data_IF_178185366603
#
_entry.id   IF_178185366603
#
_cell.length_a   1.000
_cell.length_b   1.000
_cell.length_c   1.000
_cell.angle_alpha   90.00
_cell.angle_beta   90.00
_cell.angle_gamma   90.00
#
_symmetry.space_group_name_H-M   'P 1'
#
loop_
_entity.id
_entity.type
_entity.pdbx_description
1 polymer ?
#
# COMPACT_ATOMS: atom_id res chain seq x y z
N UNK A 1 -69.13 26.19 -50.32
CA UNK A 1 -69.84 25.44 -51.03
C UNK A 1 -69.00 24.15 -50.98
N UNK A 2 -69.97 22.96 -50.23
CA UNK A 2 -69.74 22.01 -50.55
C UNK A 2 -68.46 21.34 -50.52
N UNK A 3 -67.93 20.57 -49.46
CA UNK A 3 -67.73 18.96 -49.35
C UNK A 3 -67.54 18.19 -50.30
N UNK A 4 -66.77 17.87 -50.42
CA UNK A 4 -66.52 15.97 -50.40
C UNK A 4 -65.36 15.01 -49.70
N UNK A 5 -66.06 14.15 -49.12
CA UNK A 5 -65.64 12.66 -48.36
C UNK A 5 -64.94 11.87 -49.43
N UNK A 6 -63.70 11.48 -49.77
CA UNK A 6 -63.18 10.30 -49.98
C UNK A 6 -62.45 9.29 -48.91
N UNK A 7 -63.10 8.23 -48.38
CA UNK A 7 -62.98 7.39 -47.49
C UNK A 7 -62.27 6.22 -48.71
N UNK A 8 -60.62 6.11 -48.81
CA UNK A 8 -60.25 4.48 -49.54
C UNK A 8 -60.13 3.27 -48.10
N UNK A 9 -61.01 2.63 -48.24
CA UNK A 9 -60.48 0.91 -47.97
C UNK A 9 -58.97 0.31 -47.96
N UNK A 10 -58.42 0.52 -47.03
CA UNK A 10 -57.00 -0.44 -46.96
C UNK A 10 -57.97 -1.53 -46.71
N UNK A 11 -57.25 -2.56 -47.65
CA UNK A 11 -57.69 -3.82 -47.83
C UNK A 11 -56.88 -5.24 -47.03
N UNK A 12 -56.86 -5.58 -46.15
CA UNK A 12 -56.25 -6.95 -45.04
C UNK A 12 -55.59 -7.53 -46.31
N UNK A 13 -55.46 -7.83 -47.19
CA UNK A 13 -54.26 -8.53 -48.27
C UNK A 13 -53.16 -7.78 -49.04
N UNK A 14 -52.60 -6.64 -48.03
CA UNK A 14 -51.19 -6.06 -48.75
C UNK A 14 -50.39 -5.71 -47.45
N UNK A 15 -50.86 -6.20 -46.39
CA UNK A 15 -49.33 -6.47 -45.57
C UNK A 15 -48.86 -7.95 -44.87
N UNK A 16 -48.91 -8.38 -45.87
CA UNK A 16 -48.23 -10.26 -45.95
C UNK A 16 -47.06 -9.77 -46.72
N UNK A 17 -46.58 -8.98 -47.89
CA UNK A 17 -45.60 -9.27 -48.84
C UNK A 17 -44.20 -8.11 -48.73
N UNK A 18 -44.26 -7.82 -47.22
CA UNK A 18 -42.81 -7.06 -47.08
C UNK A 18 -42.48 -7.76 -46.09
N UNK A 19 -42.32 -8.68 -45.67
CA UNK A 19 -41.58 -9.44 -44.63
C UNK A 19 -40.55 -10.15 -44.77
N UNK A 20 -39.58 -10.26 -45.82
CA UNK A 20 -38.36 -11.18 -45.90
C UNK A 20 -37.50 -10.29 -46.44
N UNK A 21 -36.63 -10.12 -45.45
CA UNK A 21 -35.07 -9.28 -45.81
C UNK A 21 -34.24 -8.48 -44.50
N UNK A 22 -34.47 -9.10 -43.32
CA UNK A 22 -33.47 -8.28 -42.42
C UNK A 22 -33.14 -9.88 -41.87
N UNK A 23 -32.07 -9.76 -42.34
CA UNK A 23 -30.86 -10.54 -41.73
C UNK A 23 -30.52 -9.99 -40.63
N UNK A 24 -30.43 -10.09 -39.22
CA UNK A 24 -30.39 -9.60 -38.06
C UNK A 24 -29.29 -11.01 -37.94
N UNK A 25 -27.76 -10.17 -38.02
CA UNK A 25 -26.82 -10.66 -37.01
C UNK A 25 -27.07 -10.50 -35.75
N UNK A 26 -27.33 -11.70 -35.66
CA UNK A 26 -27.70 -11.57 -33.93
C UNK A 26 -26.04 -11.86 -34.04
N UNK A 27 -25.26 -10.81 -33.31
CA UNK A 27 -23.48 -11.43 -32.39
C UNK A 27 -23.84 -11.67 -31.37
N UNK A 28 -23.91 -13.27 -31.20
CA UNK A 28 -23.66 -14.08 -30.44
C UNK A 28 -22.69 -13.61 -29.62
N UNK A 29 -23.13 -12.65 -28.21
CA UNK A 29 -21.92 -12.52 -26.85
C UNK A 29 -22.32 -13.71 -26.41
N UNK A 30 -21.09 -14.48 -26.17
CA UNK A 30 -21.39 -15.19 -25.58
C UNK A 30 -21.33 -15.69 -24.20
N UNK A 31 -22.10 -15.61 -24.05
CA UNK A 31 -23.10 -15.93 -22.51
C UNK A 31 -21.84 -16.40 -21.45
N UNK A 32 -21.89 -15.66 -20.35
CA UNK A 32 -21.00 -16.38 -18.85
C UNK A 32 -21.32 -17.72 -19.33
N UNK A 33 -20.23 -18.50 -18.73
CA UNK A 33 -20.37 -19.87 -18.72
C UNK A 33 -20.80 -20.08 -17.33
N UNK A 34 -22.06 -20.16 -17.13
CA UNK A 34 -22.62 -20.68 -15.82
C UNK A 34 -21.87 -22.11 -15.11
N UNK A 35 -20.27 -21.70 -14.82
CA UNK A 35 -19.96 -23.13 -13.86
C UNK A 35 -20.73 -23.67 -12.97
N UNK A 36 -21.30 -24.46 -13.34
CA UNK A 36 -22.20 -25.90 -12.91
C UNK A 36 -21.46 -25.86 -11.50
N UNK A 37 -21.89 -25.65 -10.52
CA UNK A 37 -21.73 -26.61 -9.25
C UNK A 37 -20.95 -25.59 -8.20
N UNK A 38 -20.57 -24.23 -7.68
CA UNK A 38 -20.24 -23.30 -7.01
C UNK A 38 -20.05 -22.42 -6.82
N UNK A 39 -20.30 -21.46 -5.88
CA UNK A 39 -19.33 -19.57 -6.21
C UNK A 39 -18.77 -19.80 -6.31
N UNK A 40 -18.25 -19.04 -7.31
CA UNK A 40 -16.69 -18.10 -7.68
C UNK A 40 -16.26 -17.94 -6.35
N UNK A 41 -14.91 -18.29 -6.77
CA UNK A 41 -13.99 -18.77 -5.33
C UNK A 41 -12.77 -17.54 -5.13
N UNK A 42 -12.52 -16.17 -4.67
CA UNK A 42 -11.70 -15.19 -4.41
C UNK A 42 -10.67 -15.62 -3.32
N UNK A 43 -9.47 -15.81 -3.75
CA UNK A 43 -8.50 -15.74 -2.42
C UNK A 43 -7.86 -14.38 -2.64
N UNK A 44 -7.62 -14.08 -1.45
CA UNK A 44 -6.56 -12.85 -0.87
C UNK A 44 -5.56 -12.74 -0.28
N UNK A 45 -4.19 -12.63 -0.53
CA UNK A 45 -3.13 -13.15 0.36
C UNK A 45 -2.60 -11.69 0.46
N UNK A 46 -2.34 -11.66 1.89
CA UNK A 46 -2.14 -10.32 2.75
C UNK A 46 -3.28 -9.39 3.42
N UNK A 47 -3.45 -9.21 4.64
CA UNK A 47 -4.65 -8.65 5.22
C UNK A 47 -4.24 -7.21 5.88
N UNK A 48 -3.06 -6.38 5.00
CA UNK A 48 -2.88 -5.00 4.65
C UNK A 48 -3.80 -4.33 3.94
N UNK A 49 -3.62 -2.58 4.44
CA UNK A 49 -4.30 -1.94 3.54
C UNK A 49 -5.00 -2.10 2.19
N UNK A 50 -4.37 -2.77 1.29
CA UNK A 50 -5.27 -3.59 0.13
C UNK A 50 -5.61 -4.80 0.14
N UNK A 51 -5.21 -5.50 1.15
CA UNK A 51 -6.10 -7.04 1.10
C UNK A 51 -7.08 -6.73 1.40
N UNK A 52 -7.10 -6.25 2.93
CA UNK A 52 -8.34 -6.19 4.01
C UNK A 52 -9.54 -5.65 3.43
N UNK A 53 -9.11 -4.40 2.19
CA UNK A 53 -10.20 -3.95 2.04
C UNK A 53 -11.10 -4.37 0.38
N UNK A 54 -9.57 -5.01 0.03
CA UNK A 54 -10.18 -5.80 -1.44
C UNK A 54 -11.48 -7.01 -0.90
N UNK A 55 -10.64 -7.81 -0.06
CA UNK A 55 -11.64 -8.73 0.58
C UNK A 55 -13.09 -8.73 1.08
N UNK A 56 -13.06 -7.13 2.21
CA UNK A 56 -13.75 -6.45 2.50
C UNK A 56 -15.18 -6.21 1.44
N UNK A 57 -14.41 -5.02 0.40
CA UNK A 57 -15.57 -4.97 -1.09
C UNK A 57 -16.04 -5.96 -1.47
N UNK A 58 -14.92 -7.09 -1.94
CA UNK A 58 -15.75 -8.46 -2.95
C UNK A 58 -16.85 -8.77 -2.03
N UNK A 59 -16.68 -9.28 -0.78
CA UNK A 59 -17.86 -10.41 0.11
C UNK A 59 -19.35 -9.27 0.04
N UNK A 60 -18.62 -7.88 0.35
CA UNK A 60 -20.26 -6.87 0.75
C UNK A 60 -20.88 -6.74 -0.06
N UNK A 61 -20.29 -6.33 -1.79
CA UNK A 61 -21.01 -6.00 -2.94
C UNK A 61 -21.10 -6.54 -3.45
N UNK A 62 -20.83 -7.68 -3.88
CA UNK A 62 -20.78 -9.17 -4.06
C UNK A 62 -22.76 -9.95 -3.21
N UNK A 63 -23.01 -9.74 -2.27
CA UNK A 63 -24.16 -9.85 -1.59
C UNK A 63 -24.11 -11.32 -1.74
N UNK A 64 -22.69 -11.89 -1.33
CA UNK A 64 -22.81 -13.44 -1.28
C UNK A 64 -23.06 -14.38 -2.34
N UNK A 65 -22.81 -13.56 -3.47
CA UNK A 65 -22.32 -14.18 -4.84
C UNK A 65 -21.31 -14.74 -5.13
N UNK A 66 -19.93 -14.36 -4.29
CA UNK A 66 -18.76 -15.06 -4.26
C UNK A 66 -18.01 -15.50 -3.04
N UNK A 67 -17.50 -16.36 -3.21
CA UNK A 67 -16.55 -16.63 -1.71
C UNK A 67 -15.20 -16.38 -1.64
N UNK A 68 -15.16 -14.77 -0.76
CA UNK A 68 -13.65 -14.89 -0.21
C UNK A 68 -13.28 -15.26 0.58
N UNK A 69 -11.90 -15.78 0.66
CA UNK A 69 -11.33 -16.33 1.28
C UNK A 69 -9.52 -15.32 1.95
N UNK A 70 -9.23 -14.60 2.96
CA UNK A 70 -8.46 -14.17 3.18
C UNK A 70 -7.09 -14.81 4.09
N UNK A 71 -6.09 -14.97 3.55
CA UNK A 71 -4.82 -15.45 3.77
C UNK A 71 -4.40 -14.57 4.43
N UNK A 72 -4.10 -14.69 5.78
CA UNK A 72 -2.75 -13.73 6.27
C UNK A 72 -2.69 -14.64 7.49
N UNK A 73 -1.10 -14.44 8.18
CA UNK A 73 -0.63 -15.24 8.96
C UNK A 73 -1.16 -14.73 10.18
N UNK A 74 -0.92 -13.36 10.21
CA UNK A 74 -1.05 -12.51 11.66
C UNK A 74 -2.43 -12.40 11.85
N UNK A 75 -2.54 -12.46 13.66
CA UNK A 75 -3.95 -12.54 14.03
C UNK A 75 -4.54 -11.19 13.91
N UNK A 76 -3.55 -10.25 13.80
CA UNK A 76 -3.92 -8.63 13.45
C UNK A 76 -2.94 -7.76 13.14
N UNK A 77 -3.50 -6.97 12.12
CA UNK A 77 -2.82 -6.45 11.25
C UNK A 77 -2.13 -5.24 12.16
N UNK A 78 -0.94 -4.76 12.09
CA UNK A 78 -0.16 -3.73 12.79
C UNK A 78 0.03 -2.54 11.50
N UNK A 79 -0.52 -1.47 11.72
CA UNK A 79 -0.18 -0.72 10.66
C UNK A 79 0.84 -0.13 10.58
N UNK A 80 1.65 0.17 9.13
CA UNK A 80 2.59 0.44 9.34
C UNK A 80 2.80 2.38 9.02
N UNK A 81 1.87 2.95 8.57
CA UNK A 81 1.28 4.01 8.96
C UNK A 81 0.71 4.22 10.04
N UNK A 82 0.83 5.50 10.65
CA UNK A 82 1.14 5.54 12.22
C UNK A 82 2.06 4.55 13.01
N UNK A 83 2.67 3.90 12.59
CA UNK A 83 3.92 2.63 13.71
C UNK A 83 4.41 3.92 13.85
N UNK A 84 5.21 5.20 13.19
CA UNK A 84 6.21 6.16 13.48
C UNK A 84 5.43 7.27 14.56
N UNK A 85 4.16 7.33 15.01
CA UNK A 85 3.35 7.96 16.08
C UNK A 85 3.56 7.18 17.06
N UNK A 86 3.78 5.87 16.85
CA UNK A 86 4.25 5.22 18.12
C UNK A 86 5.48 4.89 19.01
N UNK A 87 6.28 5.05 17.33
CA UNK A 87 7.91 5.21 18.40
C UNK A 87 7.65 7.07 18.79
N UNK A 88 7.12 7.81 18.61
CA UNK A 88 7.18 9.57 18.93
C UNK A 88 6.47 9.28 20.15
N UNK A 89 5.64 8.26 20.72
CA UNK A 89 5.11 8.37 21.69
C UNK A 89 3.16 8.93 21.95
N UNK A 90 3.19 9.40 20.39
CA UNK A 90 1.77 9.98 19.99
C UNK A 90 1.08 9.02 20.39
N UNK A 91 1.39 7.94 20.16
CA UNK A 91 -0.09 6.45 19.81
C UNK A 91 0.57 5.57 20.74
N UNK A 92 -0.69 4.97 21.77
CA UNK A 92 -0.20 3.27 22.43
C UNK A 92 -0.34 2.61 21.04
N UNK A 93 0.75 1.05 21.60
CA UNK A 93 0.90 -0.05 20.66
C UNK A 93 -0.20 -0.77 20.41
N UNK A 94 -1.33 -0.57 20.89
CA UNK A 94 -2.56 -1.55 20.79
C UNK A 94 -3.50 -0.41 19.82
N UNK A 95 -3.32 0.66 19.82
CA UNK A 95 -4.32 1.77 18.98
C UNK A 95 -3.90 1.51 17.25
N UNK A 96 -2.90 1.09 16.85
CA UNK A 96 -2.71 0.50 15.94
C UNK A 96 -2.64 -0.73 15.27
N UNK A 97 -3.35 -2.02 16.37
CA UNK A 97 -3.44 -2.96 16.06
C UNK A 97 -4.71 -3.41 15.61
N UNK A 98 -5.35 -3.63 14.32
CA UNK A 98 -6.40 -4.03 14.46
C UNK A 98 -6.14 -5.90 13.83
N UNK A 99 -8.05 -6.24 14.18
CA UNK A 99 -8.11 -7.26 13.96
C UNK A 99 -8.80 -7.71 12.55
N UNK A 100 -9.33 -9.07 12.27
CA UNK A 100 -9.82 -9.65 10.97
C UNK A 100 -11.52 -9.92 11.29
N UNK A 101 -11.64 -9.86 13.09
CA UNK A 101 -12.77 -10.06 13.14
C UNK A 101 -14.11 -9.44 12.72
N UNK A 102 -14.23 -8.50 12.15
CA UNK A 102 -15.81 -7.88 11.89
C UNK A 102 -15.69 -8.15 10.23
N UNK A 103 -14.78 -8.08 9.61
CA UNK A 103 -14.66 -9.05 8.22
C UNK A 103 -15.79 -10.36 7.61
N UNK A 104 -15.30 -11.27 9.19
CA UNK A 104 -15.74 -12.22 9.00
C UNK A 104 -17.18 -12.29 9.48
N UNK A 105 -17.24 -11.78 10.76
CA UNK A 105 -18.94 -11.59 11.15
C UNK A 105 -19.30 -10.49 9.76
N UNK A 106 -19.54 -9.26 9.81
CA UNK A 106 -20.08 -8.97 9.05
C UNK A 106 -20.07 -8.56 7.57
N UNK A 107 -19.26 -9.57 7.00
CA UNK A 107 -19.14 -9.50 5.17
C UNK A 107 -19.24 -10.92 5.19
N UNK A 108 -18.89 -11.97 5.70
CA UNK A 108 -18.66 -13.40 5.39
C UNK A 108 -17.45 -13.96 5.40
N UNK A 109 -16.42 -13.05 5.29
CA UNK A 109 -15.12 -13.38 4.69
C UNK A 109 -14.33 -14.59 5.25
N UNK A 110 -14.08 -15.65 4.72
CA UNK A 110 -13.42 -17.08 5.12
C UNK A 110 -11.72 -16.18 5.67
N UNK A 111 -11.54 -16.16 7.12
CA UNK A 111 -10.05 -15.75 7.31
C UNK A 111 -8.99 -17.05 8.16
N UNK A 112 -7.77 -17.54 6.61
CA UNK A 112 -7.49 -18.30 7.15
C UNK A 112 -5.98 -17.38 7.71
N UNK A 113 -5.38 -18.52 8.88
CA UNK A 113 -4.58 -17.61 9.59
C UNK A 113 -3.00 -18.57 8.94
N UNK A 114 -2.84 -18.57 7.81
CA UNK A 114 -1.39 -19.06 7.82
C UNK A 114 -0.50 -18.60 6.40
N UNK A 115 0.42 -19.27 6.10
CA UNK A 115 1.49 -17.90 5.27
C UNK A 115 1.30 -18.53 3.57
N UNK A 116 0.69 -18.54 2.35
CA UNK A 116 0.81 -18.49 1.63
C UNK A 116 2.48 -18.94 1.12
N UNK A 117 2.82 -20.25 0.67
CA UNK A 117 3.92 -20.22 0.23
C UNK A 117 4.17 -20.78 -1.00
N UNK A 118 3.10 -21.04 -1.98
CA UNK A 118 3.13 -20.87 -3.26
C UNK A 118 2.15 -20.57 -3.95
N UNK A 119 2.33 -20.66 -5.21
CA UNK A 119 0.43 -19.85 -6.25
C UNK A 119 1.52 -21.03 -7.33
N UNK A 120 0.27 -22.19 -7.63
CA UNK A 120 0.20 -23.02 -8.49
C UNK A 120 -0.83 -22.12 -9.68
N UNK A 121 -0.37 -21.92 -10.83
CA UNK A 121 -0.68 -20.59 -11.50
C UNK A 121 -1.70 -21.94 -12.93
N UNK A 122 -1.35 -22.69 -12.87
CA UNK A 122 -1.84 -23.97 -14.05
C UNK A 122 -3.21 -24.75 -13.29
N UNK A 123 -3.00 -25.03 -12.34
CA UNK A 123 -4.22 -25.52 -11.30
C UNK A 123 -4.72 -24.49 -10.42
N UNK A 124 -5.15 -23.11 -10.84
CA UNK A 124 -5.29 -22.48 -9.86
C UNK A 124 -5.11 -22.31 -8.78
N UNK A 125 -3.78 -22.27 -7.62
CA UNK A 125 -4.27 -22.66 -5.95
C UNK A 125 -3.53 -22.06 -5.41
N UNK A 126 -3.45 -21.84 -4.50
CA UNK A 126 -2.31 -21.14 -3.20
C UNK A 126 -1.48 -22.25 -2.42
N UNK A 127 -1.11 -22.65 -2.16
CA UNK A 127 -0.15 -23.53 -1.11
C UNK A 127 -0.39 -22.85 -0.26
N UNK A 128 -0.65 -23.76 0.90
CA UNK A 128 0.09 -22.89 2.42
C UNK A 128 1.21 -23.94 3.80
N UNK A 129 1.63 -22.91 4.17
CA UNK A 129 2.81 -23.40 4.98
C UNK A 129 2.03 -24.37 6.13
N UNK A 130 1.17 -24.62 6.66
CA UNK A 130 0.13 -25.46 7.23
C UNK A 130 0.11 -26.67 6.82
N UNK A 131 0.03 -27.14 5.64
CA UNK A 131 -0.53 -28.07 4.90
C UNK A 131 -1.57 -27.49 3.27
N UNK A 132 -1.90 -28.33 2.91
CA UNK A 132 -3.22 -27.52 1.55
C UNK A 132 -2.65 -26.85 0.76
N UNK A 133 -4.02 -26.86 0.35
CA UNK A 133 -4.10 -25.45 -0.58
C UNK A 133 -5.45 -25.45 -1.19
N UNK A 134 -6.06 -23.63 -1.21
CA UNK A 134 -6.96 -23.08 -1.65
C UNK A 134 -6.83 -22.91 -3.26
N UNK A 135 -8.01 -23.56 -3.69
CA UNK A 135 -8.31 -23.35 -4.95
C UNK A 135 -9.27 -22.00 -5.47
N UNK A 136 -8.52 -21.51 -6.64
CA UNK A 136 -9.21 -20.16 -6.70
C UNK A 136 -10.14 -19.34 -8.14
N UNK A 137 -10.72 -19.09 -8.50
CA UNK A 137 -10.90 -18.44 -9.77
C UNK A 137 -10.41 -17.04 -9.99
N UNK A 138 -10.44 -16.13 -9.15
CA UNK A 138 -9.47 -15.26 -9.24
C UNK A 138 -8.52 -15.04 -7.87
N UNK A 139 -7.48 -14.95 -7.98
CA UNK A 139 -6.36 -14.56 -7.04
C UNK A 139 -5.91 -12.90 -6.56
N UNK A 140 -5.81 -12.73 -5.61
CA UNK A 140 -5.23 -10.82 -5.42
C UNK A 140 -4.26 -11.24 -4.32
N UNK A 141 -3.17 -10.88 -4.82
CA UNK A 141 -1.90 -10.64 -4.09
C UNK A 141 -1.36 -9.57 -3.48
N UNK A 142 -1.71 -9.19 -2.57
CA UNK A 142 -1.65 -7.95 -1.76
C UNK A 142 -0.33 -8.11 -0.48
N UNK A 143 1.09 -8.77 -0.66
CA UNK A 143 1.91 -8.90 0.16
C UNK A 143 3.12 -8.13 0.83
N UNK A 144 2.21 -6.78 0.24
CA UNK A 144 3.38 -5.59 0.63
C UNK A 144 4.83 -5.89 0.28
N UNK A 145 5.65 -4.94 0.94
CA UNK A 145 7.18 -5.60 0.64
C UNK A 145 8.25 -6.65 1.43
N UNK A 146 9.04 -6.44 0.47
CA UNK A 146 10.29 -7.31 1.15
C UNK A 146 11.25 -6.60 1.30
N UNK A 147 12.40 -7.03 1.50
CA UNK A 147 14.04 -6.49 1.10
C UNK A 147 14.87 -7.15 0.29
N UNK A 148 15.70 -6.79 0.06
CA UNK A 148 16.86 -6.81 -1.28
C UNK A 148 17.69 -7.25 -0.04
N UNK A 149 17.81 -8.46 -0.26
CA UNK A 149 19.38 -9.19 0.57
C UNK A 149 20.47 -8.71 -0.11
N UNK A 150 21.46 -8.07 0.96
CA UNK A 150 22.91 -7.60 0.31
C UNK A 150 22.42 -6.12 0.30
N UNK A 151 21.29 -5.39 0.70
CA UNK A 151 21.53 -4.09 -0.41
C UNK A 151 22.47 -3.08 0.67
N UNK A 152 22.47 -3.25 1.84
CA UNK A 152 23.60 -2.51 3.00
C UNK A 152 24.47 -3.37 3.21
N UNK A 153 25.44 -3.39 2.77
CA UNK A 153 26.82 -3.57 3.09
C UNK A 153 26.85 -4.17 4.38
N UNK A 154 26.59 -5.41 4.94
CA UNK A 154 27.16 -5.27 6.77
C UNK A 154 26.06 -5.84 6.91
N UNK A 155 24.91 -6.30 6.23
CA UNK A 155 23.25 -5.74 6.90
C UNK A 155 22.28 -6.71 6.30
N UNK A 156 22.01 -8.10 7.04
CA UNK A 156 20.78 -8.90 6.41
C UNK A 156 19.62 -8.77 7.35
N UNK A 157 19.03 -10.12 7.39
CA UNK A 157 17.57 -9.89 8.67
C UNK A 157 17.82 -10.77 9.85
N UNK A 158 19.28 -11.41 9.84
CA UNK A 158 20.02 -12.00 11.19
C UNK A 158 20.31 -10.36 11.94
N UNK A 159 20.24 -9.25 11.23
CA UNK A 159 21.20 -8.08 11.78
C UNK A 159 20.01 -7.35 12.59
N UNK A 160 18.74 -7.57 12.52
CA UNK A 160 17.78 -6.97 12.43
C UNK A 160 17.32 -6.56 14.18
N UNK A 161 17.93 -7.60 14.66
CA UNK A 161 17.97 -7.30 16.61
C UNK A 161 18.82 -6.01 17.11
N UNK A 162 19.99 -6.23 16.83
CA UNK A 162 21.05 -5.19 16.80
C UNK A 162 20.30 -3.83 15.92
N UNK A 163 20.35 -3.78 14.65
CA UNK A 163 20.34 -2.86 14.02
C UNK A 163 18.58 -2.61 13.10
N UNK A 164 17.56 -2.25 14.07
CA UNK A 164 16.29 -3.02 13.47
C UNK A 164 16.19 -2.07 12.21
N UNK A 165 15.08 -2.77 11.05
CA UNK A 165 14.87 -1.77 10.36
C UNK A 165 13.36 -1.35 10.41
N UNK A 166 12.39 -1.83 11.34
CA UNK A 166 11.08 -1.24 11.86
C UNK A 166 10.35 -0.92 10.77
N UNK A 167 10.46 -1.26 9.15
CA UNK A 167 10.09 -0.91 8.32
C UNK A 167 8.14 -1.38 8.02
N UNK A 168 8.70 -2.92 8.20
CA UNK A 168 7.07 -3.61 8.81
C UNK A 168 6.75 -3.53 10.59
N UNK A 169 5.46 -2.61 10.16
CA UNK A 169 4.98 -2.81 11.78
C UNK A 169 4.84 -4.03 12.29
N UNK A 170 5.52 -4.20 13.64
CA UNK A 170 5.73 -5.29 14.19
C UNK A 170 6.60 -5.03 15.47
N UNK A 171 7.31 -6.21 16.30
CA UNK A 171 8.05 -6.52 17.02
C UNK A 171 9.41 -5.81 17.05
N UNK A 172 9.59 -5.73 15.28
CA UNK A 172 11.45 -4.31 15.23
C UNK A 172 10.74 -2.90 15.11
N UNK A 173 9.55 -2.34 15.12
CA UNK A 173 8.68 -1.49 15.65
C UNK A 173 9.40 -1.06 17.23
N UNK A 174 8.79 -1.80 17.77
CA UNK A 174 9.06 -1.89 19.65
C UNK A 174 10.25 -1.99 19.93
N UNK A 175 11.00 -2.56 19.49
CA UNK A 175 12.28 -2.97 19.72
C UNK A 175 13.04 -1.40 19.02
N UNK A 176 12.92 -0.99 17.97
CA UNK A 176 13.24 0.60 17.73
C UNK A 176 13.13 1.40 18.88
N UNK A 177 11.73 1.30 19.28
CA UNK A 177 11.73 2.25 20.71
C UNK A 177 11.89 1.73 21.63
N UNK A 178 11.89 0.91 22.09
CA UNK A 178 13.08 0.61 23.15
C UNK A 178 14.34 0.90 23.15
N UNK A 179 14.97 0.66 22.31
CA UNK A 179 16.50 1.16 21.80
C UNK A 179 16.74 2.77 22.14
N UNK A 180 15.75 3.70 21.28
CA UNK A 180 15.47 4.98 21.55
C UNK A 180 15.73 5.35 23.08
N UNK A 181 14.44 4.54 24.09
CA UNK A 181 14.38 5.20 25.38
C UNK A 181 15.43 4.74 25.76
N UNK A 182 16.18 3.60 25.58
CA UNK A 182 17.33 3.40 26.28
C UNK A 182 18.58 4.00 25.91
N UNK A 183 18.51 5.12 25.27
CA UNK A 183 20.10 5.41 24.98
C UNK A 183 20.32 6.15 25.49
N UNK A 184 22.25 6.55 25.59
CA UNK A 184 22.73 7.14 26.76
C UNK A 184 22.79 8.34 26.41
N UNK A 185 22.94 9.61 27.83
CA UNK A 185 22.96 10.78 27.68
C UNK A 185 23.84 10.92 26.23
N UNK A 186 23.56 11.95 25.50
CA UNK A 186 24.66 12.79 24.58
C UNK A 186 24.34 11.30 23.24
N UNK A 187 23.53 10.36 23.38
CA UNK A 187 24.22 9.24 22.54
C UNK A 187 24.01 9.93 21.16
N UNK A 188 24.34 8.74 20.03
CA UNK A 188 23.71 9.18 18.77
C UNK A 188 22.59 8.27 17.89
N UNK A 189 21.80 8.49 17.38
CA UNK A 189 21.24 7.63 16.58
C UNK A 189 21.52 7.74 15.13
N UNK A 190 21.34 6.71 14.18
CA UNK A 190 21.65 6.78 12.87
C UNK A 190 20.46 6.49 12.12
N UNK A 191 20.23 6.71 11.34
CA UNK A 191 18.98 6.19 9.78
C UNK A 191 19.86 5.89 8.98
N UNK A 192 19.66 4.69 8.20
CA UNK A 192 20.35 4.25 6.99
C UNK A 192 18.88 4.43 6.43
N UNK A 193 18.77 5.46 5.51
CA UNK A 193 17.73 5.78 4.34
C UNK A 193 17.43 4.24 3.23
N UNK A 194 16.18 4.34 2.82
CA UNK A 194 16.10 3.30 1.52
C UNK A 194 16.00 3.59 0.40
N UNK A 195 16.85 3.69 -0.60
CA UNK A 195 16.95 4.00 -2.16
C UNK A 195 15.38 4.10 -2.62
N UNK A 196 15.52 4.12 -3.74
CA UNK A 196 13.61 4.55 -4.27
C UNK A 196 14.05 3.49 -5.26
N UNK A 197 12.57 2.39 -5.87
CA UNK A 197 11.39 2.92 -5.23
C UNK A 197 11.33 2.36 -3.40
N UNK A 198 10.75 2.84 -2.84
CA UNK A 198 10.23 2.15 -1.44
C UNK A 198 8.94 2.13 -0.95
N UNK A 199 8.18 1.91 0.07
CA UNK A 199 7.24 2.66 0.94
C UNK A 199 6.95 3.40 1.77
N UNK A 200 6.24 4.32 1.16
CA UNK A 200 5.52 5.68 2.27
C UNK A 200 7.06 6.71 1.99
N UNK A 201 6.97 7.01 1.09
CA UNK A 201 8.55 8.18 0.58
C UNK A 201 8.49 8.73 1.30
N UNK A 202 7.82 9.79 2.16
CA UNK A 202 8.08 10.69 4.14
C UNK A 202 8.30 10.08 5.04
N UNK A 203 7.78 8.89 5.05
CA UNK A 203 7.97 7.65 6.10
C UNK A 203 9.17 7.69 6.79
N UNK A 204 10.69 7.86 6.37
CA UNK A 204 11.48 7.59 6.85
C UNK A 204 11.99 9.13 7.55
N UNK A 205 11.46 10.01 7.10
CA UNK A 205 11.66 11.42 7.25
C UNK A 205 10.93 12.10 8.82
N UNK A 206 9.35 11.45 8.51
CA UNK A 206 8.42 11.32 9.86
C UNK A 206 9.06 10.73 10.96
N UNK A 207 9.72 9.25 10.87
CA UNK A 207 10.40 8.36 11.78
C UNK A 207 11.29 9.49 12.68
N UNK A 208 12.40 10.41 11.65
CA UNK A 208 13.25 10.91 12.29
C UNK A 208 12.53 12.41 13.15
N UNK A 209 11.39 13.18 12.89
CA UNK A 209 10.67 13.63 13.47
C UNK A 209 10.62 13.27 14.64
N UNK A 210 9.97 12.20 14.24
CA UNK A 210 9.11 11.15 15.96
C UNK A 210 10.40 11.08 16.87
N UNK A 211 11.58 10.70 16.30
CA UNK A 211 12.70 10.37 16.84
C UNK A 211 12.92 11.25 17.83
N UNK A 212 12.91 12.86 17.32
CA UNK A 212 13.38 13.90 17.77
C UNK A 212 12.94 14.50 18.69
N UNK A 213 11.39 14.43 18.36
CA UNK A 213 10.63 14.68 19.16
C UNK A 213 10.61 14.12 21.19
N UNK A 214 10.83 12.60 20.71
CA UNK A 214 11.30 12.04 22.10
C UNK A 214 12.26 12.47 22.45
N UNK A 215 13.65 12.48 21.68
CA UNK A 215 14.92 12.64 22.29
C UNK A 215 15.05 13.99 22.63
N UNK A 216 14.23 15.13 22.17
CA UNK A 216 14.26 16.47 22.56
C UNK A 216 13.97 16.67 24.18
N UNK A 217 12.79 15.87 24.64
CA UNK A 217 12.28 15.67 25.96
C UNK A 217 13.33 14.75 27.22
N UNK A 218 14.00 13.81 26.73
CA UNK A 218 14.13 12.65 27.01
C UNK A 218 15.82 12.53 26.88
N UNK A 219 16.59 13.21 26.02
CA UNK A 219 18.17 13.52 25.93
C UNK A 219 18.14 14.44 24.80
N UNK A 220 18.30 15.80 25.22
CA UNK A 220 18.23 16.70 24.49
C UNK A 220 19.60 17.20 23.70
N UNK A 221 20.83 16.18 24.08
CA UNK A 221 21.83 16.44 23.61
C UNK A 221 22.45 15.52 22.88
N UNK A 222 21.21 14.56 22.56
CA UNK A 222 21.38 13.60 21.55
C UNK A 222 21.72 14.18 19.93
N UNK A 223 22.27 13.42 19.10
CA UNK A 223 22.53 13.53 17.85
C UNK A 223 22.08 12.51 16.86
N UNK A 224 21.09 12.84 15.79
CA UNK A 224 20.22 12.45 14.85
C UNK A 224 21.02 12.28 13.81
N UNK A 225 21.37 11.33 12.82
CA UNK A 225 22.38 11.20 11.98
C UNK A 225 21.02 10.36 10.90
N UNK A 226 21.13 10.76 9.56
CA UNK A 226 20.35 10.81 8.30
C UNK A 226 21.45 10.26 7.54
N UNK A 227 21.63 9.22 7.19
CA UNK A 227 22.78 8.81 5.52
C UNK A 227 21.90 7.99 4.76
N UNK A 228 21.45 9.23 3.53
CA UNK A 228 20.50 9.04 2.84
C UNK A 228 21.37 8.66 1.07
N UNK A 229 21.31 7.83 1.04
CA UNK A 229 21.54 7.63 -0.61
C UNK A 229 20.79 8.59 -2.04
N UNK A 230 20.37 9.16 -1.73
CA UNK A 230 19.16 10.15 -2.53
C UNK A 230 19.24 11.65 -2.60
N UNK A 231 19.76 12.31 -3.49
CA UNK A 231 19.46 13.55 -3.46
C UNK A 231 18.43 15.00 -2.98
N UNK A 232 17.52 14.22 -3.30
CA UNK A 232 15.90 14.56 -2.45
C UNK A 232 15.18 13.87 -2.33
N UNK A 233 14.06 14.23 -0.76
CA UNK A 233 13.66 13.19 -0.34
C UNK A 233 12.00 13.60 -0.63
N UNK A 234 10.44 13.23 -0.84
CA UNK A 234 9.66 13.72 -0.48
C UNK A 234 9.39 14.77 0.83
N UNK A 235 8.60 15.89 0.55
CA UNK A 235 8.79 17.05 1.22
C UNK A 235 9.76 17.76 1.74
N UNK A 236 10.86 17.58 1.50
CA UNK A 236 12.24 17.74 2.20
C UNK A 236 11.99 19.16 2.76
N UNK A 237 12.03 20.13 1.92
CA UNK A 237 11.80 21.45 2.46
C UNK A 237 10.69 22.10 3.61
N UNK A 238 9.69 21.27 3.71
CA UNK A 238 8.92 20.86 4.58
C UNK A 238 9.13 20.20 6.14
N UNK A 239 10.03 19.16 5.62
CA UNK A 239 10.91 18.91 6.79
C UNK A 239 12.10 19.18 7.62
N UNK A 240 13.07 19.95 6.61
CA UNK A 240 14.01 20.73 7.55
C UNK A 240 13.17 22.23 7.79
N UNK A 241 12.08 22.86 7.33
CA UNK A 241 11.75 24.03 7.81
C UNK A 241 11.17 23.40 9.62
N UNK A 242 10.32 22.31 9.69
CA UNK A 242 10.06 21.75 10.62
C UNK A 242 11.42 21.38 11.46
N UNK A 243 12.46 20.92 11.61
CA UNK A 243 13.36 20.41 12.23
C UNK A 243 14.49 21.97 12.53
N UNK A 244 14.33 22.53 11.55
CA UNK A 244 15.03 23.75 12.18
C UNK A 244 14.39 24.35 13.50
N UNK A 245 12.70 24.39 12.90
CA UNK A 245 11.61 25.12 14.07
C UNK A 245 11.64 24.40 15.47
N UNK A 246 11.47 22.75 15.60
CA UNK A 246 11.21 22.21 16.63
C UNK A 246 12.37 21.68 17.33
N UNK A 247 13.42 21.21 16.77
CA UNK A 247 14.70 20.81 16.74
C UNK A 247 16.08 20.78 16.24
N UNK A 248 16.35 22.53 16.43
CA UNK A 248 17.20 23.04 15.95
C UNK A 248 18.55 22.31 16.06
N UNK A 249 19.72 21.65 15.67
CA UNK A 249 20.96 21.70 15.50
C UNK A 249 21.05 20.07 16.42
N UNK A 250 19.95 19.44 16.11
CA UNK A 250 19.96 18.02 16.98
C UNK A 250 20.02 17.32 15.17
N UNK A 251 19.16 16.88 14.18
CA UNK A 251 19.38 16.78 13.12
C UNK A 251 20.18 17.28 11.63
N UNK A 252 21.07 15.90 11.54
CA UNK A 252 22.33 16.02 9.97
C UNK A 252 21.95 15.04 9.21
N UNK A 253 21.84 15.36 7.82
CA UNK A 253 21.33 14.47 6.68
C UNK A 253 22.75 14.68 5.91
N UNK A 254 23.71 13.45 6.13
CA UNK A 254 24.93 12.99 4.99
C UNK A 254 23.72 12.20 3.84
N UNK A 255 23.97 13.37 2.55
CA UNK A 255 23.55 12.70 1.27
C UNK A 255 24.34 12.11 0.39
N UNK A 256 24.05 12.03 -0.83
CA UNK A 256 25.22 11.47 -1.77
C UNK A 256 26.72 12.37 -2.02
N UNK A 257 26.55 13.81 -2.26
CA UNK A 257 27.41 14.75 -2.19
C UNK A 257 28.25 14.31 -0.77
N UNK A 258 28.48 13.90 0.30
CA UNK A 258 28.84 13.43 1.08
C UNK A 258 29.09 12.24 1.31
N UNK A 259 28.98 11.03 0.91
CA UNK A 259 28.84 9.96 0.61
C UNK A 259 27.88 8.93 1.36
N UNK A 260 26.38 10.14 1.22
CA UNK A 260 25.22 9.12 1.76
C UNK A 260 24.86 7.81 1.01
N UNK A 261 25.39 7.73 -0.41
CA UNK A 261 25.26 6.36 -1.11
C UNK A 261 25.96 5.57 -0.85
N UNK A 262 27.42 5.76 -0.09
CA UNK A 262 28.23 4.93 0.03
C UNK A 262 28.59 4.24 1.35
N UNK A 263 27.92 3.61 1.70
CA UNK A 263 27.20 3.25 3.07
C UNK A 263 27.12 1.83 3.35
N UNK A 264 28.06 1.56 4.51
CA UNK A 264 28.33 0.09 5.44
C UNK A 264 28.03 0.12 6.49
N UNK A 265 27.66 -0.93 7.00
CA UNK A 265 27.04 -1.00 8.53
C UNK A 265 28.33 -1.87 9.22
N UNK A 266 28.15 -2.16 10.24
CA UNK A 266 29.19 -3.15 11.33
C UNK A 266 28.36 -3.39 12.12
N UNK A 267 27.55 -4.11 12.51
CA UNK A 267 26.51 -4.17 13.46
C UNK A 267 26.83 -5.23 14.64
N UNK A 268 28.27 -5.48 15.18
CA UNK A 268 28.60 -5.70 16.30
C UNK A 268 29.49 -4.97 16.67
N UNK A 269 30.23 -4.24 16.10
CA UNK A 269 30.73 -3.03 16.46
C UNK A 269 29.61 -2.32 16.54
N UNK A 270 28.65 -1.78 16.16
CA UNK A 270 27.77 -0.51 15.94
C UNK A 270 28.34 0.33 15.71
N UNK A 271 28.29 0.16 14.19
CA UNK A 271 29.13 1.50 13.47
C UNK A 271 28.45 1.47 11.80
N UNK A 272 28.40 2.77 11.55
CA UNK A 272 27.48 2.97 10.46
C UNK A 272 29.51 3.37 9.79
N UNK A 273 29.61 2.80 8.67
CA UNK A 273 30.38 3.55 7.96
C UNK A 273 30.06 4.01 6.24
N UNK A 274 30.52 5.67 6.45
CA UNK A 274 30.26 6.71 5.13
C UNK A 274 31.13 6.24 4.53
N UNK A 275 31.48 6.66 3.14
CA UNK A 275 32.80 7.14 2.44
C UNK A 275 33.55 6.22 2.79
N UNK A 276 33.89 5.27 3.62
CA UNK A 276 35.26 4.50 4.31
C UNK A 276 35.09 5.37 5.64
N UNK A 277 34.60 6.17 5.83
CA UNK A 277 34.87 6.31 7.84
C UNK A 277 33.54 6.36 8.15
N UNK A 278 34.61 5.34 9.55
CA UNK A 278 33.50 4.46 10.50
C UNK A 278 33.12 5.68 11.52
N UNK A 279 31.41 5.83 11.64
CA UNK A 279 31.38 6.47 13.27
C UNK A 279 30.34 5.54 13.83
N UNK A 280 30.71 5.58 15.23
CA UNK A 280 30.08 4.78 16.30
C UNK A 280 28.53 5.23 16.45
N UNK A 281 27.43 4.53 16.67
CA UNK A 281 26.31 4.95 16.77
C UNK A 281 25.69 3.91 18.06
N UNK A 282 24.72 4.74 18.75
CA UNK A 282 24.09 3.61 19.99
C UNK A 282 22.78 3.19 19.19
N UNK A 283 22.19 3.68 18.69
CA UNK A 283 20.93 3.07 18.22
C UNK A 283 20.96 3.22 16.27
N UNK A 284 20.87 2.18 15.55
CA UNK A 284 20.47 2.38 13.71
C UNK A 284 19.50 1.63 13.71
N UNK A 285 18.62 2.47 12.87
CA UNK A 285 17.64 2.07 12.31
C UNK A 285 18.17 1.99 10.60
N UNK A 286 18.41 0.58 10.02
CA UNK A 286 18.51 0.44 8.95
C UNK A 286 17.21 -0.15 8.13
N UNK A 287 16.97 0.71 7.30
CA UNK A 287 16.05 0.46 5.83
C UNK A 287 16.53 -0.08 4.70
N UNK A 288 16.56 -1.00 4.20
CA UNK A 288 17.20 -1.75 3.06
C UNK A 288 15.99 -1.35 1.71
N UNK A 289 17.14 -1.81 0.62
CA UNK A 289 15.81 -1.28 -0.84
C UNK A 289 15.45 -2.61 -0.36
N UNK A 290 14.16 -2.43 -1.35
CA UNK A 290 12.77 -2.93 -1.16
C UNK A 290 12.07 -3.95 -2.69
N UNK A 291 11.29 -4.66 -2.57
CA UNK A 291 11.07 -5.69 -3.44
C UNK A 291 9.36 -6.11 -3.27
N UNK A 292 8.66 -6.29 -4.09
CA UNK A 292 7.78 -6.70 -3.55
C UNK A 292 7.89 -7.94 -3.04
N UNK A 293 6.72 -8.64 -2.17
CA UNK A 293 6.73 -9.78 -1.05
C UNK A 293 6.90 -11.06 -1.62
N UNK A 294 7.69 -11.67 -1.35
CA UNK A 294 8.25 -13.10 -1.36
C UNK A 294 6.92 -13.69 -2.73
N UNK A 295 6.07 -13.91 -1.90
CA UNK A 295 5.17 -14.56 -2.37
C UNK A 295 4.43 -14.51 -4.32
N UNK A 296 4.63 -12.96 -4.44
CA UNK A 296 4.89 -12.92 -5.64
C UNK A 296 5.79 -12.92 -6.72
N UNK A 297 7.30 -12.86 -6.20
CA UNK A 297 8.38 -13.53 -7.00
C UNK A 297 7.69 -15.07 -6.84
N UNK A 298 7.54 -15.78 -6.04
CA UNK A 298 7.22 -17.26 -5.84
C UNK A 298 6.41 -17.94 -7.23
N UNK A 299 4.48 -16.26 -7.31
CA UNK A 299 4.20 -16.54 -8.25
C UNK A 299 4.73 -16.38 -9.50
N UNK A 300 5.74 -16.50 -9.72
CA UNK A 300 6.43 -15.71 -11.14
C UNK A 300 5.72 -14.45 -11.51
N UNK A 301 5.06 -13.85 -11.63
CA UNK A 301 4.49 -12.26 -11.45
C UNK A 301 5.60 -11.08 -11.35
N UNK A 302 7.07 -10.90 -10.80
CA UNK A 302 7.60 -10.18 -10.62
C UNK A 302 8.17 -9.97 -12.08
N UNK A 303 8.84 -9.20 -12.69
CA UNK A 303 9.77 -8.51 -13.33
C UNK A 303 11.23 -8.35 -12.88
N UNK A 304 12.31 -7.93 -13.50
CA UNK A 304 13.39 -7.97 -12.96
C UNK A 304 13.76 -6.53 -12.16
N UNK A 305 13.00 -6.03 -12.63
CA UNK A 305 12.92 -4.46 -10.97
C UNK A 305 12.53 -5.39 -9.57
N UNK A 306 12.20 -6.50 -9.58
CA UNK A 306 11.40 -7.05 -8.12
C UNK A 306 9.76 -6.84 -8.00
N UNK A 307 9.30 -5.67 -9.05
CA UNK A 307 7.94 -5.57 -8.61
C UNK A 307 7.14 -5.95 -9.47
N UNK A 308 5.30 -6.69 -8.88
CA UNK A 308 4.52 -6.72 -9.96
C UNK A 308 3.79 -5.98 -11.19
N UNK A 309 4.33 -5.96 -12.72
CA UNK A 309 3.60 -5.39 -13.29
C UNK A 309 2.11 -5.45 -13.30
N UNK A 310 1.38 -4.56 -13.95
CA UNK A 310 -0.33 -4.27 -13.13
C UNK A 310 -0.78 -3.92 -14.85
N UNK A 311 -2.35 -4.34 -14.88
CA UNK A 311 -3.10 -3.29 -16.38
C UNK A 311 -3.83 -2.67 -15.11
N UNK A 312 -3.43 -1.17 -15.16
CA UNK A 312 -4.02 -0.32 -14.67
C UNK A 312 -5.30 -0.13 -14.44
N UNK A 313 -6.17 0.08 -15.35
CA UNK A 313 -7.42 -0.61 -15.18
C UNK A 313 -8.32 -1.50 -14.50
N UNK A 314 -7.63 -2.32 -13.93
CA UNK A 314 -8.30 -3.56 -13.80
C UNK A 314 -7.27 -4.27 -12.16
N UNK A 315 -5.78 -3.47 -12.13
CA UNK A 315 -4.82 -3.98 -10.96
C UNK A 315 -4.99 -5.63 -11.56
N UNK A 316 -5.24 -6.35 -12.51
CA UNK A 316 -4.72 -7.88 -13.00
C UNK A 316 -2.96 -7.76 -13.48
N UNK A 317 -2.51 -8.75 -13.20
CA UNK A 317 -1.12 -9.16 -13.39
C UNK A 317 -1.05 -8.97 -15.33
N UNK A 318 -0.11 -8.37 -15.42
CA UNK A 318 0.17 -8.38 -16.91
C UNK A 318 1.07 -9.98 -16.89
N UNK A 319 1.14 -10.62 -16.07
CA UNK A 319 1.66 -12.30 -16.45
C UNK A 319 0.49 -13.24 -16.59
N UNK A 320 -0.47 -12.92 -15.84
CA UNK A 320 -1.81 -13.68 -15.65
C UNK A 320 -3.22 -13.19 -15.12
N UNK A 321 -4.17 -13.42 -16.28
CA UNK A 321 -4.96 -12.16 -15.82
C UNK A 321 -6.53 -12.92 -14.65
N UNK A 322 -5.84 -13.86 -14.19
CA UNK A 322 -6.77 -14.55 -12.76
C UNK A 322 -5.96 -13.74 -11.60
N UNK A 323 -5.07 -13.33 -11.89
CA UNK A 323 -4.14 -12.91 -10.45
C UNK A 323 -4.01 -11.39 -10.65
N UNK A 324 -4.66 -10.79 -9.67
CA UNK A 324 -4.40 -9.33 -9.36
C UNK A 324 -3.96 -8.87 -8.41
N UNK A 325 -2.85 -7.69 -8.69
CA UNK A 325 -1.61 -7.12 -7.56
C UNK A 325 -1.93 -5.50 -7.36
N UNK A 326 -2.16 -5.88 -5.83
CA UNK A 326 -2.23 -4.34 -5.30
C UNK A 326 -1.64 -3.87 -3.73
N UNK A 327 -1.50 -2.70 -3.87
CA UNK A 327 -0.67 -2.02 -2.55
C UNK A 327 0.86 -2.03 -2.88
N UNK A 328 1.91 -2.26 -2.04
CA UNK A 328 2.93 -1.95 -2.01
C UNK A 328 3.81 -2.93 -3.21
N UNK A 329 3.53 -4.03 -3.38
CA UNK A 329 4.35 -5.07 -4.38
C UNK A 329 3.91 -5.02 -6.23
N UNK A 330 2.93 -3.81 -6.12
CA UNK A 330 2.40 -3.49 -7.74
C UNK A 330 3.16 -2.47 -8.28
N UNK A 331 3.64 -2.55 -9.44
CA UNK A 331 4.25 -1.70 -10.55
C UNK A 331 3.71 -0.70 -10.67
N UNK A 332 2.80 0.46 -9.83
CA UNK A 332 1.95 1.04 -9.94
C UNK A 332 2.13 2.12 -10.69
N UNK A 333 3.32 2.38 -11.28
CA UNK A 333 3.36 3.80 -12.18
C UNK A 333 3.50 5.33 -11.38
N UNK A 334 3.23 6.38 -11.49
CA UNK A 334 2.72 7.86 -10.62
C UNK A 334 2.84 7.36 -9.97
N UNK A 335 1.65 6.38 -9.09
CA UNK A 335 1.09 6.27 -7.63
C UNK A 335 1.98 5.81 -6.81
N UNK A 336 2.50 7.12 -5.54
CA UNK A 336 3.36 6.17 -4.53
C UNK A 336 2.83 5.23 -3.70
N UNK A 337 3.93 4.47 -3.29
CA UNK A 337 3.71 2.90 -2.41
C UNK A 337 3.33 3.73 -1.09
N UNK A 338 2.04 3.94 -0.57
CA UNK A 338 1.45 3.73 0.77
C UNK A 338 0.01 2.90 0.98
N UNK A 339 -0.03 3.18 2.17
CA UNK A 339 -1.62 2.67 2.36
C UNK A 339 -3.20 2.72 1.91
N UNK A 340 -2.48 4.34 1.84
CA UNK A 340 -3.94 5.00 0.84
C UNK A 340 -3.92 4.45 -0.47
N UNK A 341 -2.66 4.57 -0.93
CA UNK A 341 -3.12 4.01 -2.65
C UNK A 341 -3.39 2.55 -2.34
N UNK A 342 -2.88 1.70 -1.74
CA UNK A 342 -3.39 0.03 -1.41
C UNK A 342 -4.76 0.29 -1.48
N UNK A 343 -5.39 1.39 -0.51
CA UNK A 343 -6.73 0.79 -0.75
C UNK A 343 -7.63 1.21 -1.08
N UNK A 344 -7.13 2.32 -2.21
CA UNK A 344 -7.41 3.22 -2.93
C UNK A 344 -7.61 2.11 -4.28
N UNK A 345 -6.52 1.33 -4.62
CA UNK A 345 -6.61 0.81 -5.74
C UNK A 345 -6.97 -0.81 -5.59
N UNK A 346 -7.16 -1.41 -3.90
CA UNK A 346 -8.09 -2.15 -4.01
C UNK A 346 -9.94 -1.79 -4.22
N UNK A 347 -10.34 -0.85 -4.08
CA UNK A 347 -11.42 -1.04 -4.18
C UNK A 347 -11.83 -0.97 -5.88
N UNK A 348 -11.01 -0.26 -6.59
CA UNK A 348 -10.59 -0.78 -7.94
C UNK A 348 -10.60 -2.29 -8.93
N UNK A 349 -9.79 -2.59 -7.96
CA UNK A 349 -9.61 -4.22 -7.87
C UNK A 349 -10.90 -4.74 -7.60
N UNK A 350 -11.42 -5.02 -6.47
CA UNK A 350 -12.40 -5.27 -6.41
C UNK A 350 -13.85 -5.20 -6.71
N UNK A 351 -14.03 -4.90 -7.59
CA UNK A 351 -14.99 -3.73 -8.40
C UNK A 351 -14.15 -4.87 -10.10
N UNK A 352 -13.58 -4.42 -10.72
CA UNK A 352 -12.87 -5.33 -11.31
C UNK A 352 -13.62 -7.13 -11.72
N UNK A 353 -12.46 -7.48 -10.00
CA UNK A 353 -12.80 -8.72 -9.99
C UNK A 353 -14.66 -9.24 -10.11
N UNK A 354 -15.33 -8.42 -9.23
CA UNK A 354 -16.41 -8.70 -8.93
C UNK A 354 -17.43 -8.46 -10.34
N UNK A 355 -16.99 -7.74 -11.39
CA UNK A 355 -17.47 -7.78 -12.73
C UNK A 355 -17.23 -8.92 -13.13
N UNK A 356 -15.92 -9.57 -13.33
CA UNK A 356 -15.60 -10.46 -13.84
C UNK A 356 -16.01 -11.41 -13.37
N UNK A 357 -16.33 -12.36 -12.04
CA UNK A 357 -16.54 -13.07 -12.17
C UNK A 357 -18.70 -12.87 -11.64
N UNK A 358 -19.45 -11.70 -11.67
CA UNK A 358 -21.30 -11.71 -11.42
C UNK A 358 -21.46 -11.32 -12.79
N UNK A 359 -21.12 -10.44 -13.89
CA UNK A 359 -21.13 -9.41 -14.77
C UNK A 359 -21.97 -8.18 -14.25
N UNK A 360 -21.22 -7.79 -13.08
CA UNK A 360 -21.78 -6.65 -12.63
C UNK A 360 -21.47 -5.29 -13.32
N UNK A 361 -21.47 -4.27 -13.33
CA UNK A 361 -21.58 -3.26 -14.40
C UNK A 361 -19.85 -2.93 -13.79
N UNK A 362 -18.85 -2.78 -14.65
CA UNK A 362 -17.55 -1.89 -14.11
C UNK A 362 -17.16 -0.96 -14.61
N UNK A 363 -17.09 0.53 -14.09
CA UNK A 363 -16.51 1.79 -14.08
C UNK A 363 -14.87 1.90 -14.67
N UNK A 364 -14.35 2.76 -15.01
CA UNK A 364 -13.42 3.42 -15.09
C UNK A 364 -12.74 3.59 -13.67
N UNK A 365 -11.47 3.35 -13.41
CA UNK A 365 -11.48 3.22 -11.80
C UNK A 365 -10.48 4.98 -12.07
N UNK A 366 -10.62 5.19 -10.90
CA UNK A 366 -10.40 6.78 -10.10
C UNK A 366 -9.17 6.10 -9.23
N UNK A 367 -8.20 6.90 -9.10
CA UNK A 367 -7.48 6.56 -7.82
C UNK A 367 -6.77 7.98 -7.02
N UNK A 368 -6.69 8.02 -5.83
CA UNK A 368 -5.71 8.38 -5.43
C UNK A 368 -5.47 8.79 -4.10
N UNK A 369 -4.53 9.54 -3.75
CA UNK A 369 -3.82 9.08 -2.64
C UNK A 369 -3.35 10.14 -1.81
N UNK A 370 -3.28 10.54 -0.41
CA UNK A 370 -2.53 11.79 0.22
C UNK A 370 -1.85 10.96 1.49
N UNK A 371 -0.58 11.68 1.27
CA UNK A 371 0.40 10.93 2.61
C UNK A 371 0.50 12.22 3.76
N UNK A 372 -0.43 12.39 4.90
CA UNK A 372 0.13 13.04 6.03
C UNK A 372 1.71 12.54 6.54
N UNK A 373 1.96 13.36 7.34
CA UNK A 373 3.15 13.25 7.81
C UNK A 373 3.35 14.58 9.00
N UNK A 374 3.61 13.66 10.31
CA UNK A 374 3.87 14.53 11.57
C UNK A 374 5.51 15.08 11.81
N UNK A 375 5.98 16.57 11.88
CA UNK A 375 7.11 16.87 12.46
C UNK A 375 6.66 17.09 14.02
N UNK A 376 5.95 17.70 14.28
CA UNK A 376 5.87 18.21 15.84
C UNK A 376 4.16 18.05 16.23
N UNK A 377 3.99 17.88 17.78
CA UNK A 377 2.80 18.25 17.96
C UNK A 377 2.15 19.57 17.41
N UNK A 378 0.85 19.11 16.68
CA UNK A 378 0.18 20.56 16.21
C UNK A 378 0.90 21.24 14.62
N UNK A 379 2.04 20.01 14.21
CA UNK A 379 2.51 20.38 13.24
C UNK A 379 2.49 19.49 12.00
N UNK A 380 1.64 19.42 11.07
CA UNK A 380 1.00 18.99 10.16
C UNK A 380 1.66 18.76 9.20
N UNK A 381 2.58 18.01 8.01
CA UNK A 381 2.12 18.54 6.41
C UNK A 381 2.11 17.28 5.67
N UNK A 382 1.40 17.79 4.53
CA UNK A 382 0.82 16.49 3.67
C UNK A 382 1.18 16.93 1.89
N UNK A 383 1.09 15.79 1.47
CA UNK A 383 0.94 15.46 -0.36
C UNK A 383 0.23 14.54 -0.26
N UNK A 384 -0.47 14.94 -1.80
CA UNK A 384 -1.63 14.44 -2.33
C UNK A 384 -2.09 14.72 -3.82
N UNK A 385 -2.45 13.53 -4.63
CA UNK A 385 -2.42 13.62 -5.87
C UNK A 385 -3.72 12.48 -6.03
N UNK A 386 -4.47 12.90 -7.33
CA UNK A 386 -5.12 12.08 -7.63
C UNK A 386 -4.59 11.54 -9.45
N UNK A 387 -5.25 9.99 -9.55
CA UNK A 387 -4.98 9.31 -10.66
C UNK A 387 -5.52 9.06 -11.21
N UNK A 388 -5.51 8.63 -12.98
CA UNK A 388 -6.29 8.20 -13.84
C UNK A 388 -5.93 6.41 -14.04
N UNK A 389 -6.44 5.82 -14.55
CA UNK A 389 -5.89 4.53 -14.89
C UNK A 389 -5.41 5.11 -16.87
N UNK A 390 -4.41 4.52 -17.07
CA UNK A 390 -3.68 4.53 -18.75
C UNK A 390 -3.82 3.46 -19.39
N UNK A 391 -3.08 2.87 -20.44
CA UNK A 391 -2.88 1.36 -21.04
C UNK A 391 -1.76 1.19 -19.98
N UNK A 392 -0.48 2.19 -20.06
CA UNK A 392 0.57 1.88 -19.89
C UNK A 392 0.68 1.90 -18.09
N UNK A 393 0.18 2.68 -17.67
CA UNK A 393 0.59 3.09 -15.98
C UNK A 393 -1.08 3.67 -15.25
N UNK A 394 -0.88 4.29 -13.91
CA UNK A 394 -1.33 4.50 -13.00
C UNK A 394 -0.96 6.09 -13.35
N UNK A 395 -1.44 7.29 -13.99
CA UNK A 395 -0.66 8.12 -14.06
C UNK A 395 -1.78 9.32 -13.27
N UNK A 396 -0.65 10.42 -12.96
CA UNK A 396 -0.87 11.34 -11.99
C UNK A 396 -1.60 12.14 -13.02
N UNK A 397 -3.20 13.30 -12.52
CA UNK A 397 -3.80 13.87 -13.11
C UNK A 397 -3.98 15.46 -12.36
N UNK A 398 -3.90 15.27 -11.25
CA UNK A 398 -3.43 16.97 -10.65
C UNK A 398 -3.13 16.78 -8.87
N UNK A 399 -2.31 17.59 -8.09
CA UNK A 399 -1.81 16.66 -6.88
C UNK A 399 -1.41 18.72 -6.26
N UNK A 400 -1.59 17.87 -4.81
CA UNK A 400 -0.93 19.37 -3.94
C UNK A 400 -0.20 18.95 -3.10
N UNK A 401 0.55 19.91 -2.64
CA UNK A 401 1.51 19.77 -1.37
C UNK A 401 1.32 20.63 -0.56
N UNK A 402 1.46 20.68 0.97
CA UNK A 402 1.97 21.82 2.01
C UNK A 402 3.36 22.96 1.36
N UNK A 403 2.98 24.29 1.74
CA UNK A 403 3.95 25.27 1.62
C UNK A 403 4.82 25.49 2.79
N UNK A 404 6.25 25.90 2.19
CA UNK A 404 6.81 26.63 3.28
C UNK A 404 5.85 27.72 3.92
N UNK A 405 6.44 28.14 5.35
CA UNK A 405 5.63 29.03 5.74
C UNK A 405 4.33 29.19 6.02
N UNK A 406 4.01 27.85 6.02
CA UNK A 406 2.17 27.56 6.28
C UNK A 406 1.92 28.13 7.95
N UNK A 407 1.12 28.87 8.15
CA UNK A 407 0.57 29.32 9.03
C UNK A 407 0.52 28.32 10.33
N UNK A 408 0.41 28.26 11.87
CA UNK A 408 0.14 27.17 12.68
C UNK A 408 -0.98 26.87 12.84
N UNK A 409 -2.14 27.43 12.36
CA UNK A 409 -3.41 26.96 11.78
C UNK A 409 -3.38 26.11 11.20
N UNK A 410 -2.86 26.45 10.04
CA UNK A 410 -3.29 25.11 8.93
C UNK A 410 -2.42 24.38 9.05
N UNK A 411 -1.01 24.28 9.51
CA UNK A 411 -0.35 23.01 10.10
C UNK A 411 -1.03 22.41 11.04
N UNK A 412 -1.66 23.05 12.04
CA UNK A 412 -2.93 22.33 13.23
C UNK A 412 -3.38 21.72 12.37
N UNK A 413 -4.39 22.14 11.64
CA UNK A 413 -5.66 21.40 11.18
C UNK A 413 -4.97 20.59 9.90
N UNK A 414 -3.73 20.57 9.41
CA UNK A 414 -3.50 19.29 8.75
C UNK A 414 -2.87 18.23 10.01
N UNK A 415 -2.25 18.47 11.14
CA UNK A 415 -2.35 17.15 11.77
C UNK A 415 -3.44 16.76 12.21
N UNK A 416 -5.18 17.79 12.69
CA UNK A 416 -5.94 16.84 13.35
C UNK A 416 -6.73 16.28 11.61
N UNK A 417 -6.51 16.79 10.67
CA UNK A 417 -6.54 15.97 9.40
C UNK A 417 -6.34 14.81 9.44
N UNK A 418 -4.74 14.19 9.59
CA UNK A 418 -4.35 12.86 9.87
C UNK A 418 -4.60 12.18 11.05
N UNK A 419 -5.33 12.33 11.67
CA UNK A 419 -5.81 11.44 12.86
C UNK A 419 -7.02 11.45 12.00
N UNK A 420 -7.87 12.12 11.64
CA UNK A 420 -9.15 11.94 11.18
C UNK A 420 -9.40 11.27 9.67
N UNK A 421 -8.20 11.30 9.30
CA UNK A 421 -7.76 9.70 7.93
C UNK A 421 -7.50 8.50 8.68
N UNK A 422 -6.91 8.66 9.81
CA UNK A 422 -6.06 7.45 10.01
C UNK A 422 -7.57 6.56 10.67
N UNK A 423 -8.83 6.98 11.63
CA UNK A 423 -9.63 6.26 12.12
C UNK A 423 -10.69 6.02 10.40
N UNK A 424 -11.23 6.42 9.73
CA UNK A 424 -11.27 6.34 8.37
C UNK A 424 -10.97 5.37 7.57
N UNK A 425 -9.60 5.03 7.47
CA UNK A 425 -8.81 4.33 6.62
C UNK A 425 -9.07 2.82 7.45
N UNK A 426 -8.83 3.00 8.43
CA UNK A 426 -9.14 1.96 9.46
C UNK A 426 -10.54 1.16 9.20
N UNK A 427 -11.27 2.39 9.69
CA UNK A 427 -12.79 1.48 9.64
C UNK A 427 -12.95 0.92 8.26
N UNK A 428 -12.79 1.39 7.02
CA UNK A 428 -12.80 1.22 5.77
C UNK A 428 -12.20 -0.10 5.79
N UNK A 429 -11.14 -0.28 6.08
CA UNK A 429 -10.41 -1.79 6.26
C UNK A 429 -10.85 -3.09 6.90
N UNK A 430 -11.63 -2.76 8.33
CA UNK A 430 -11.50 -3.74 8.80
C UNK A 430 -12.78 -3.83 9.52
N UNK A 431 -14.15 -2.83 9.25
CA UNK A 431 -15.39 -2.83 10.15
C UNK A 431 -16.45 -3.59 9.15
#
# INVERSE_FOLDING_TARGET
MRKQNGKSDLSRRGFVASAAAATAVASVLPAPAVLAGGRPRVVVVGGGAGGATAARYIAKDSQGAVDVTLVEPSRAYYTCFFSNLYIGGFREWESIGHSYGALAANHGVNVVHDWAVSVDRDNRSVGLAGGGSLAYDRLILSPGIDFRDGSVPGWDLSQQNRMPHAYKAGSQTQLLKAQIEAMPEGGTYCMVAPPNPFRCPPGPYERISMVAHVLKQANPTAKIIIVDPKEKFSKQGLFEEGWQRHYPGMIERIGPDFGGDMVEVRPEAMEVVVDGEAMKVDVCNVIPAQQAGRIAAAAGITDDSGWAPIVPHTMQSRADENIHVLGDAALQGDMPKSGFSANSQAKACAMAVRGALTGSSVFPPRYSNTCWSLIATGDGVKVGASYEATDEKIAKTDGFISQTGESAELRMATYEESLGWYDGITADMFS
#
